data_IF_686901145075
#
_entry.id   IF_686901145075
#
_cell.length_a   1.000
_cell.length_b   1.000
_cell.length_c   1.000
_cell.angle_alpha   90.00
_cell.angle_beta   90.00
_cell.angle_gamma   90.00
#
_symmetry.space_group_name_H-M   'P 1'
#
loop_
_entity.id
_entity.type
_entity.pdbx_description
1 polymer ?
#
# COMPACT_ATOMS: atom_id res chain seq x y z
N UNK A 1 -37.46 46.08 -21.08
CA UNK A 1 -38.40 44.69 -20.80
C UNK A 1 -37.35 43.81 -21.06
N UNK A 2 -36.07 44.16 -22.32
CA UNK A 2 -34.69 43.36 -22.73
C UNK A 2 -34.02 42.73 -21.04
N UNK A 3 -33.46 43.84 -20.13
CA UNK A 3 -32.94 43.89 -19.37
C UNK A 3 -33.49 42.63 -18.01
N UNK A 4 -35.14 42.52 -18.05
CA UNK A 4 -35.64 41.81 -16.94
C UNK A 4 -35.27 40.43 -16.97
N UNK A 5 -35.86 40.36 -18.76
CA UNK A 5 -35.59 38.96 -19.30
C UNK A 5 -34.09 38.41 -19.57
N UNK A 6 -32.97 39.07 -19.61
CA UNK A 6 -31.25 38.97 -19.52
C UNK A 6 -31.39 38.34 -18.14
N UNK A 7 -32.14 39.20 -16.92
CA UNK A 7 -31.69 39.07 -15.61
C UNK A 7 -32.01 37.93 -15.08
N UNK A 8 -33.39 37.56 -15.48
CA UNK A 8 -34.17 36.36 -15.22
C UNK A 8 -33.54 34.86 -15.71
N UNK A 9 -32.82 34.82 -16.94
CA UNK A 9 -32.27 33.87 -17.71
C UNK A 9 -30.68 33.66 -17.11
N UNK A 10 -30.37 34.85 -16.59
CA UNK A 10 -28.93 34.67 -16.18
C UNK A 10 -29.35 34.05 -14.58
N UNK A 11 -29.81 34.22 -13.70
CA UNK A 11 -30.35 33.34 -12.78
C UNK A 11 -30.80 32.80 -12.72
N UNK A 12 -31.39 31.65 -13.79
CA UNK A 12 -31.65 30.33 -13.60
C UNK A 12 -30.80 29.24 -14.36
N UNK A 13 -29.57 30.13 -15.04
CA UNK A 13 -28.33 29.31 -15.40
C UNK A 13 -27.29 29.25 -14.43
N UNK A 14 -27.76 30.16 -13.26
CA UNK A 14 -26.59 30.23 -12.25
C UNK A 14 -26.92 29.03 -11.21
N UNK A 15 -28.58 28.51 -11.24
CA UNK A 15 -29.12 28.22 -10.07
C UNK A 15 -29.00 26.91 -10.61
N UNK A 16 -29.44 26.35 -11.84
CA UNK A 16 -28.58 25.19 -13.05
C UNK A 16 -27.51 24.66 -12.57
N UNK A 17 -26.14 25.58 -12.66
CA UNK A 17 -24.77 26.05 -12.61
C UNK A 17 -24.09 25.24 -11.25
N UNK A 18 -25.52 25.78 -10.47
CA UNK A 18 -24.97 25.57 -8.57
C UNK A 18 -25.80 24.25 -8.65
N UNK A 19 -26.54 23.57 -8.91
CA UNK A 19 -27.46 22.19 -8.76
C UNK A 19 -26.41 21.24 -9.66
N UNK A 20 -25.37 21.50 -10.55
CA UNK A 20 -24.71 20.50 -11.42
C UNK A 20 -23.33 20.57 -10.52
N UNK A 21 -22.39 21.62 -10.07
CA UNK A 21 -21.43 21.68 -9.03
C UNK A 21 -21.83 20.79 -7.68
N UNK A 22 -22.57 20.39 -7.16
CA UNK A 22 -23.17 19.98 -6.17
C UNK A 22 -23.17 18.92 -6.15
N UNK A 23 -24.08 18.41 -7.29
CA UNK A 23 -24.32 17.40 -7.87
C UNK A 23 -22.71 16.51 -8.10
N UNK A 24 -21.83 17.32 -8.82
CA UNK A 24 -20.88 16.60 -8.90
C UNK A 24 -19.66 16.47 -7.57
N UNK A 25 -19.60 17.44 -6.78
CA UNK A 25 -19.47 17.05 -5.62
C UNK A 25 -19.69 16.24 -4.90
N UNK A 26 -20.75 15.69 -4.72
CA UNK A 26 -21.49 14.78 -4.13
C UNK A 26 -21.11 13.48 -4.81
N UNK A 27 -21.19 13.29 -6.12
CA UNK A 27 -20.43 12.32 -6.65
C UNK A 27 -19.18 12.01 -6.27
N UNK A 28 -18.30 12.65 -6.41
CA UNK A 28 -16.92 12.63 -6.34
C UNK A 28 -16.64 12.52 -4.60
N UNK A 29 -17.54 12.58 -4.07
CA UNK A 29 -17.87 12.31 -2.35
C UNK A 29 -17.75 10.99 -2.32
N UNK A 30 -18.97 10.37 -3.11
CA UNK A 30 -19.45 8.89 -2.81
C UNK A 30 -18.30 8.06 -3.59
N UNK A 31 -17.60 8.59 -4.82
CA UNK A 31 -16.67 7.69 -5.52
C UNK A 31 -15.24 7.37 -4.56
N UNK A 32 -15.13 8.92 -3.69
CA UNK A 32 -13.92 8.37 -2.72
C UNK A 32 -13.91 7.52 -1.79
N UNK A 33 -15.10 7.57 -0.87
CA UNK A 33 -15.78 6.69 -0.41
C UNK A 33 -15.84 5.41 -0.58
N UNK A 34 -15.85 4.94 -1.70
CA UNK A 34 -15.87 3.88 -2.44
C UNK A 34 -14.85 2.92 -3.28
N UNK A 35 -14.11 3.93 -3.23
CA UNK A 35 -12.51 3.57 -4.14
C UNK A 35 -11.64 3.08 -2.91
N UNK A 36 -12.17 1.97 -2.34
CA UNK A 36 -11.01 1.48 -1.16
C UNK A 36 -9.64 1.05 -2.26
N UNK A 37 -8.54 1.70 -2.18
CA UNK A 37 -7.41 1.14 -2.78
C UNK A 37 -6.83 -0.23 -2.70
N UNK A 38 -7.08 -0.47 -1.53
CA UNK A 38 -6.68 -2.14 -0.92
C UNK A 38 -7.37 -3.52 -1.98
N UNK A 39 -7.98 -3.56 -2.71
CA UNK A 39 -8.06 -4.76 -3.21
C UNK A 39 -6.90 -4.86 -4.56
N UNK A 40 -7.19 -3.63 -5.31
CA UNK A 40 -5.98 -3.97 -6.04
C UNK A 40 -4.93 -3.58 -5.52
N UNK A 41 -4.38 -3.19 -4.78
CA UNK A 41 -2.90 -2.62 -3.83
C UNK A 41 -2.26 -4.09 -3.39
N UNK A 42 -3.27 -4.91 -2.99
CA UNK A 42 -3.66 -6.46 -2.65
C UNK A 42 -3.30 -7.79 -3.48
N UNK A 43 -3.89 -7.60 -5.04
CA UNK A 43 -3.82 -8.24 -6.17
C UNK A 43 -2.50 -7.97 -6.62
N UNK A 44 -1.82 -7.00 -6.80
CA UNK A 44 -0.36 -6.37 -6.83
C UNK A 44 0.42 -7.19 -5.96
N UNK A 45 0.50 -7.16 -4.50
CA UNK A 45 1.19 -7.43 -3.60
C UNK A 45 1.15 -9.08 -3.30
N UNK A 46 0.16 -9.74 -4.22
CA UNK A 46 0.31 -10.93 -3.85
C UNK A 46 1.12 -11.77 -4.83
N UNK A 47 1.58 -11.04 -5.44
CA UNK A 47 2.76 -11.69 -6.72
C UNK A 47 4.07 -11.89 -6.35
N UNK A 48 4.43 -12.97 -6.61
CA UNK A 48 5.66 -13.36 -5.75
C UNK A 48 7.02 -12.21 -6.19
N UNK A 49 8.25 -12.17 -5.92
CA UNK A 49 8.87 -11.27 -5.61
C UNK A 49 9.96 -11.46 -6.60
N UNK A 50 10.05 -10.94 -7.46
CA UNK A 50 10.81 -10.34 -8.62
C UNK A 50 12.18 -11.47 -8.77
N UNK A 51 13.07 -11.40 -7.66
CA UNK A 51 14.62 -11.43 -7.54
C UNK A 51 14.43 -12.34 -6.32
N UNK A 52 13.17 -13.19 -6.11
CA UNK A 52 12.91 -13.61 -5.05
C UNK A 52 14.21 -15.05 -4.64
N UNK A 53 14.82 -15.38 -3.84
CA UNK A 53 15.28 -17.04 -3.36
C UNK A 53 14.49 -17.75 -2.61
N UNK A 54 14.63 -19.27 -2.38
CA UNK A 54 13.98 -20.04 -1.81
C UNK A 54 14.45 -20.56 -0.35
N UNK A 55 13.81 -20.17 0.33
CA UNK A 55 14.38 -20.63 1.93
C UNK A 55 13.29 -21.56 2.09
N UNK A 56 14.00 -22.88 2.81
CA UNK A 56 13.28 -23.79 2.93
C UNK A 56 13.25 -24.80 4.41
N UNK A 57 14.30 -23.75 5.21
CA UNK A 57 13.98 -23.58 6.59
C UNK A 57 13.35 -22.34 7.66
N UNK A 58 11.85 -22.58 8.32
CA UNK A 58 11.49 -21.60 9.14
C UNK A 58 11.69 -22.00 10.54
N UNK A 59 12.31 -21.28 10.99
CA UNK A 59 12.46 -20.89 12.61
C UNK A 59 11.35 -19.87 13.46
N UNK A 60 11.36 -20.24 14.80
CA UNK A 60 10.39 -19.39 15.29
C UNK A 60 11.70 -17.91 15.96
N UNK A 61 11.05 -17.08 16.14
CA UNK A 61 11.85 -15.79 16.31
C UNK A 61 11.68 -15.71 17.76
N UNK A 62 12.88 -15.43 18.55
CA UNK A 62 13.10 -14.66 19.98
C UNK A 62 11.80 -14.07 20.56
N UNK A 63 11.12 -14.33 21.75
CA UNK A 63 10.46 -13.67 22.53
C UNK A 63 10.64 -11.92 22.30
N UNK A 64 11.94 -11.00 22.25
CA UNK A 64 12.59 -9.97 22.65
C UNK A 64 11.87 -9.39 21.39
N UNK A 65 11.69 -10.36 20.16
CA UNK A 65 11.58 -9.80 18.47
C UNK A 65 10.04 -9.81 18.26
N UNK A 66 9.07 -10.90 19.23
CA UNK A 66 8.05 -10.54 18.69
C UNK A 66 6.79 -9.46 18.73
N UNK A 67 6.39 -9.20 17.80
CA UNK A 67 5.49 -8.17 17.49
C UNK A 67 6.17 -7.21 16.53
N UNK A 68 7.12 -7.00 16.24
CA UNK A 68 7.95 -5.91 15.66
C UNK A 68 7.91 -5.49 14.35
N UNK A 69 6.88 -6.76 13.83
CA UNK A 69 6.75 -6.65 11.98
C UNK A 69 8.63 -7.37 11.29
N UNK A 70 9.09 -7.54 12.42
CA UNK A 70 10.51 -8.32 11.72
C UNK A 70 11.06 -9.46 11.47
N UNK A 71 11.39 -9.58 10.48
CA UNK A 71 11.86 -11.22 10.19
C UNK A 71 13.55 -10.94 10.02
N UNK A 72 14.22 -12.45 10.44
CA UNK A 72 15.70 -12.72 10.57
C UNK A 72 15.93 -13.49 9.68
N UNK A 73 16.98 -13.04 8.45
CA UNK A 73 17.66 -13.43 7.57
C UNK A 73 18.88 -14.29 7.67
N UNK A 74 19.52 -15.55 6.96
CA UNK A 74 20.77 -15.15 7.10
C UNK A 74 21.71 -14.45 6.84
N UNK A 75 22.89 -14.67 7.34
CA UNK A 75 23.58 -13.19 7.50
C UNK A 75 23.83 -12.96 5.87
N UNK A 76 24.31 -13.96 4.95
CA UNK A 76 24.64 -14.25 3.67
C UNK A 76 23.31 -13.47 2.73
N UNK A 77 22.04 -13.14 2.90
CA UNK A 77 21.23 -12.58 2.43
C UNK A 77 20.68 -11.01 2.57
N UNK A 78 21.27 -10.44 3.60
CA UNK A 78 21.98 -9.57 4.30
C UNK A 78 22.37 -8.51 3.57
N UNK A 79 22.21 -7.75 2.73
CA UNK A 79 23.61 -6.80 1.94
C UNK A 79 24.06 -5.90 3.38
N UNK A 80 25.40 -5.33 2.98
CA UNK A 80 26.35 -4.44 3.52
C UNK A 80 27.51 -4.16 3.12
N UNK A 81 28.28 -3.30 3.41
CA UNK A 81 29.11 -2.59 2.70
C UNK A 81 30.23 -3.74 2.48
N UNK A 82 30.14 -4.92 3.14
CA UNK A 82 31.40 -6.18 2.96
C UNK A 82 30.78 -7.00 1.91
N UNK A 83 29.13 -7.30 1.88
CA UNK A 83 28.34 -8.06 0.87
C UNK A 83 27.58 -7.27 -0.16
N UNK A 84 27.69 -7.23 -0.98
CA UNK A 84 26.58 -5.90 -1.88
C UNK A 84 25.99 -7.28 -2.40
N UNK A 85 25.84 -8.28 -2.28
CA UNK A 85 25.39 -9.71 -3.09
C UNK A 85 23.81 -10.03 -2.14
N UNK A 86 23.85 -9.24 -1.22
CA UNK A 86 22.73 -9.81 -0.52
C UNK A 86 21.19 -9.70 -1.27
N UNK A 87 20.34 -10.67 -0.70
CA UNK A 87 18.66 -10.03 -1.52
C UNK A 87 18.31 -9.02 -1.41
N UNK A 88 18.44 -8.74 0.45
CA UNK A 88 17.90 -7.17 1.15
C UNK A 88 18.71 -6.29 1.79
N UNK A 89 18.40 -5.29 2.03
CA UNK A 89 19.37 -4.63 2.82
C UNK A 89 18.59 -4.39 4.20
N UNK A 90 19.33 -4.11 5.33
CA UNK A 90 18.97 -4.04 6.68
C UNK A 90 18.38 -3.38 6.69
N UNK A 91 17.12 -3.67 7.57
CA UNK A 91 15.85 -2.70 7.94
C UNK A 91 15.00 -2.20 6.65
N UNK A 92 14.98 -2.85 5.12
CA UNK A 92 14.36 -2.24 4.38
C UNK A 92 13.11 -4.15 4.50
N UNK A 93 12.54 -3.31 3.96
CA UNK A 93 10.84 -4.32 3.65
C UNK A 93 11.53 -5.14 2.87
N UNK A 94 11.30 -6.62 3.81
CA UNK A 94 11.30 -8.31 2.42
C UNK A 94 10.17 -8.53 2.00
N UNK A 95 9.76 -9.39 1.44
CA UNK A 95 8.49 -10.10 1.17
C UNK A 95 8.99 -11.30 1.16
N UNK A 96 7.62 -12.15 1.86
CA UNK A 96 7.96 -13.83 2.32
C UNK A 96 6.85 -13.79 1.53
N UNK A 97 6.76 -15.10 0.42
CA UNK A 97 5.06 -15.65 -0.52
C UNK A 97 5.40 -17.12 -0.42
N UNK A 98 4.72 -17.50 0.51
CA UNK A 98 4.22 -19.37 0.35
C UNK A 98 3.64 -19.60 -1.45
N UNK A 99 4.37 -20.15 -1.98
CA UNK A 99 4.18 -20.68 -3.62
C UNK A 99 2.94 -21.88 -3.12
N UNK A 100 2.87 -22.28 -2.03
CA UNK A 100 1.98 -23.50 -1.84
C UNK A 100 0.46 -23.17 -1.61
N UNK A 101 0.10 -21.99 -1.34
CA UNK A 101 -1.28 -21.33 -0.78
C UNK A 101 -0.96 -19.44 -1.50
N UNK A 102 -0.17 -19.47 -1.92
CA UNK A 102 0.09 -17.92 -2.48
C UNK A 102 -0.43 -17.03 -1.30
N UNK A 103 -0.14 -17.04 -0.51
CA UNK A 103 -0.23 -16.23 0.91
C UNK A 103 1.69 -15.29 1.13
N UNK A 104 0.91 -14.58 1.84
CA UNK A 104 2.47 -13.39 1.54
C UNK A 104 2.41 -12.81 2.89
N UNK A 105 3.66 -12.13 3.24
CA UNK A 105 3.47 -10.99 4.18
C UNK A 105 4.96 -10.50 3.93
N UNK A 106 5.02 -8.90 4.29
CA UNK A 106 5.81 -8.27 4.36
C UNK A 106 6.57 -7.93 5.60
N UNK A 107 7.78 -8.01 5.64
CA UNK A 107 8.43 -7.54 7.23
C UNK A 107 9.37 -6.82 7.03
N UNK A 108 9.99 -6.07 7.91
CA UNK A 108 11.42 -5.56 7.72
C UNK A 108 12.63 -6.46 7.84
N UNK A 109 13.26 -6.81 7.07
CA UNK A 109 14.59 -7.42 7.32
C UNK A 109 15.83 -6.83 8.37
N UNK A 110 16.05 -8.34 9.42
CA UNK A 110 17.03 -8.12 10.09
C UNK A 110 18.24 -9.25 9.84
N UNK A 111 19.48 -8.92 10.23
CA UNK A 111 20.21 -10.32 9.90
C UNK A 111 19.77 -11.22 11.57
N UNK A 112 20.69 -12.32 11.15
CA UNK A 112 20.15 -13.21 12.58
C UNK A 112 21.05 -12.64 13.57
N UNK A 113 20.97 -13.31 14.85
CA UNK A 113 21.59 -12.67 15.82
C UNK A 113 23.08 -13.56 15.93
N UNK A 114 23.94 -12.89 17.06
CA UNK A 114 25.08 -13.21 17.29
C UNK A 114 24.66 -14.36 18.02
N UNK A 115 23.94 -14.64 18.96
CA UNK A 115 23.91 -15.96 20.07
C UNK A 115 22.89 -17.02 19.31
N UNK A 116 22.34 -16.57 18.05
CA UNK A 116 21.68 -17.83 17.42
C UNK A 116 21.67 -17.08 15.87
N UNK A 117 22.73 -18.27 15.27
CA UNK A 117 23.30 -18.22 13.68
C UNK A 117 21.99 -18.88 13.00
N UNK A 118 21.27 -18.54 11.91
CA UNK A 118 20.48 -18.88 11.28
C UNK A 118 21.96 -19.53 10.00
N UNK A 119 20.95 -20.56 9.22
CA UNK A 119 21.36 -21.34 8.57
C UNK A 119 21.06 -20.11 6.75
N UNK A 120 21.83 -20.61 5.86
CA UNK A 120 22.11 -19.49 4.75
C UNK A 120 20.45 -19.46 4.26
N UNK A 121 19.72 -20.72 3.71
CA UNK A 121 18.34 -19.93 3.51
C UNK A 121 17.43 -20.71 4.60
N UNK A 122 17.41 -20.11 5.46
CA UNK A 122 16.47 -20.17 7.02
C UNK A 122 16.16 -18.45 7.51
N UNK A 123 15.36 -18.86 7.77
CA UNK A 123 14.32 -17.29 8.30
C UNK A 123 13.30 -17.71 9.37
N UNK A 124 13.89 -16.87 9.98
CA UNK A 124 13.06 -16.86 11.61
C UNK A 124 11.96 -15.57 11.49
N UNK A 125 10.72 -16.15 11.65
CA UNK A 125 9.49 -15.36 11.68
C UNK A 125 8.94 -15.54 13.12
N UNK A 126 7.73 -14.67 13.36
CA UNK A 126 6.80 -14.34 14.18
C UNK A 126 5.68 -15.54 14.39
N UNK A 127 4.75 -16.09 15.09
CA UNK A 127 3.43 -16.91 15.11
C UNK A 127 2.76 -16.21 14.54
N UNK A 128 2.28 -14.95 14.58
CA UNK A 128 1.55 -14.35 13.28
C UNK A 128 1.73 -14.17 12.00
N UNK A 129 3.12 -14.26 11.90
CA UNK A 129 3.71 -14.21 10.53
C UNK A 129 2.97 -15.73 10.23
N UNK A 130 3.66 -16.69 10.58
CA UNK A 130 3.41 -17.86 10.50
C UNK A 130 1.72 -18.61 10.10
N UNK A 131 1.40 -17.84 11.17
CA UNK A 131 -0.03 -17.74 10.68
C UNK A 131 -0.71 -17.31 9.55
N UNK A 132 0.00 -16.35 9.57
CA UNK A 132 -0.58 -15.51 7.77
C UNK A 132 -0.01 -16.23 6.45
N UNK A 133 1.00 -16.37 6.74
CA UNK A 133 1.71 -17.71 5.69
C UNK A 133 1.19 -19.09 5.63
N UNK A 134 -0.21 -18.96 6.45
CA UNK A 134 -0.72 -20.26 6.47
C UNK A 134 0.33 -21.53 7.06
N UNK A 135 1.61 -21.05 7.96
CA UNK A 135 2.46 -22.22 8.43
C UNK A 135 1.91 -22.29 9.69
N UNK A 136 1.20 -23.66 9.71
CA UNK A 136 0.85 -23.76 11.48
C UNK A 136 1.85 -24.92 11.86
N UNK A 137 2.79 -26.18 11.59
CA UNK A 137 3.68 -26.40 12.32
C UNK A 137 5.03 -26.91 11.83
N UNK A 138 5.01 -26.78 10.59
CA UNK A 138 6.11 -27.61 9.74
C UNK A 138 7.45 -26.22 9.90
N UNK A 139 7.99 -26.76 10.21
CA UNK A 139 9.79 -26.26 10.01
C UNK A 139 9.53 -26.17 8.78
N UNK A 140 9.71 -26.97 7.71
CA UNK A 140 10.53 -27.25 6.59
C UNK A 140 9.19 -26.35 5.58
N UNK A 141 9.48 -25.47 5.19
CA UNK A 141 8.29 -25.00 4.28
C UNK A 141 9.17 -24.24 3.27
N UNK A 142 8.86 -24.07 1.79
CA UNK A 142 9.33 -23.63 0.93
C UNK A 142 8.95 -21.78 0.71
N UNK A 143 9.24 -21.33 1.54
CA UNK A 143 9.18 -19.89 0.78
C UNK A 143 10.09 -18.74 -0.11
N UNK A 144 9.41 -18.07 -1.07
CA UNK A 144 9.87 -16.84 -1.94
C UNK A 144 10.21 -16.03 -1.36
N UNK A 145 11.58 -15.50 -1.01
CA UNK A 145 12.03 -14.49 -0.12
C UNK A 145 12.65 -13.36 -0.75
N UNK A 146 12.18 -12.43 -1.21
CA UNK A 146 12.60 -11.29 -1.68
C UNK A 146 12.45 -9.50 -1.34
N UNK A 147 13.19 -9.01 -1.67
CA UNK A 147 13.43 -7.69 -1.42
C UNK A 147 11.85 -6.92 -1.89
N UNK A 148 11.28 -6.28 -1.31
CA UNK A 148 9.54 -5.55 -1.18
C UNK A 148 9.91 -4.56 -2.52
N UNK A 149 9.02 -4.75 -3.50
CA UNK A 149 9.26 -3.29 -4.65
C UNK A 149 8.32 -2.29 -4.15
N UNK A 150 8.18 -1.58 -5.10
CA UNK A 150 7.08 -0.15 -4.81
C UNK A 150 5.88 -0.34 -4.18
N UNK A 151 5.03 -1.39 -4.76
CA UNK A 151 3.95 -1.56 -4.54
C UNK A 151 3.47 -2.69 -3.18
N UNK A 152 4.67 -3.40 -2.93
CA UNK A 152 4.55 -3.81 -1.94
C UNK A 152 4.68 -3.38 -0.76
N UNK A 153 5.40 -2.28 -0.39
CA UNK A 153 6.09 -1.02 0.61
C UNK A 153 4.84 -0.07 0.75
N UNK A 154 4.26 -0.20 -0.47
CA UNK A 154 2.84 1.13 -0.33
C UNK A 154 1.53 0.37 0.78
N UNK A 155 1.74 -1.02 -0.06
CA UNK A 155 0.72 -1.83 0.69
C UNK A 155 0.74 -1.96 1.99
N UNK A 156 2.34 -2.07 2.66
CA UNK A 156 2.66 -2.42 3.87
C UNK A 156 2.26 -1.51 4.53
N UNK A 157 3.14 -0.13 4.43
CA UNK A 157 2.62 1.16 5.36
C UNK A 157 1.41 1.06 5.20
N UNK A 158 0.65 1.05 4.62
CA UNK A 158 -1.12 1.64 4.07
C UNK A 158 -1.68 0.92 5.11
N UNK A 159 -1.46 -0.42 5.34
CA UNK A 159 -2.86 -1.68 6.14
C UNK A 159 -1.89 -2.35 6.99
N UNK A 160 -0.51 -2.86 7.02
CA UNK A 160 0.27 -4.38 8.02
C UNK A 160 1.48 -3.32 9.02
N UNK A 161 1.99 -1.89 8.31
CA UNK A 161 2.80 -1.70 9.47
C UNK A 161 2.58 -1.50 10.73
N UNK A 162 3.02 -2.01 12.20
CA UNK A 162 2.46 -1.78 13.28
C UNK A 162 1.79 -0.48 14.11
N UNK A 163 2.40 0.44 13.46
CA UNK A 163 2.50 1.61 13.63
C UNK A 163 1.04 2.42 13.15
N UNK A 164 -0.10 2.63 13.51
CA UNK A 164 -1.39 3.27 13.23
C UNK A 164 -1.05 4.62 12.95
N UNK A 165 0.29 5.46 13.47
CA UNK A 165 0.07 6.82 12.54
C UNK A 165 0.38 6.76 11.03
N UNK A 166 1.65 5.61 10.92
CA UNK A 166 2.24 5.43 9.44
C UNK A 166 0.95 5.34 9.22
N UNK A 167 0.04 3.80 8.78
CA UNK A 167 -0.97 3.73 8.44
C UNK A 167 -2.11 4.54 8.09
N UNK A 168 -2.31 5.60 9.32
CA UNK A 168 -2.97 7.08 9.11
C UNK A 168 -2.35 8.08 8.14
N UNK A 169 -1.33 8.67 8.67
CA UNK A 169 -0.53 9.19 7.54
C UNK A 169 -0.49 8.55 5.78
N UNK A 170 -0.36 7.71 5.47
CA UNK A 170 -0.78 6.93 4.35
C UNK A 170 -2.20 7.05 3.79
N UNK A 171 -2.95 6.42 4.45
CA UNK A 171 -4.61 6.55 4.36
C UNK A 171 -5.23 8.35 3.92
N UNK A 172 -4.49 9.28 4.70
CA UNK A 172 -4.75 10.83 4.86
C UNK A 172 -3.91 11.28 3.54
N UNK A 173 -2.86 11.12 3.09
CA UNK A 173 -2.27 10.58 1.64
C UNK A 173 -3.41 10.66 0.25
N UNK A 174 -4.09 9.18 0.68
CA UNK A 174 -4.44 8.79 -0.65
C UNK A 174 -6.20 9.71 -0.74
N UNK A 175 -6.49 9.63 0.81
CA UNK A 175 -7.64 10.61 0.51
C UNK A 175 -7.71 12.45 -0.07
N UNK A 176 -6.32 12.92 0.11
CA UNK A 176 -5.66 14.36 -0.12
C UNK A 176 -5.83 13.80 -1.94
N UNK A 177 -5.18 12.78 -1.94
CA UNK A 177 -4.85 12.91 -3.45
C UNK A 177 -6.32 12.61 -4.65
N UNK A 178 -7.16 12.11 -4.24
CA UNK A 178 -8.85 11.86 -4.63
C UNK A 178 -9.01 12.82 -4.65
N UNK A 179 -9.45 14.05 -3.21
CA UNK A 179 -9.79 14.84 -3.17
C UNK A 179 -9.15 16.00 -4.08
N UNK A 180 -8.09 15.80 -4.35
CA UNK A 180 -6.75 16.34 -5.33
C UNK A 180 -7.55 16.70 -7.18
N UNK A 181 -7.62 15.24 -7.27
CA UNK A 181 -8.42 15.01 -8.33
C UNK A 181 -9.99 15.34 -8.40
N UNK A 182 -10.49 15.10 -7.46
CA UNK A 182 -11.74 15.77 -7.05
C UNK A 182 -12.45 17.22 -7.52
N UNK A 183 -11.37 18.16 -6.59
CA UNK A 183 -11.07 19.40 -7.13
C UNK A 183 -10.96 19.88 -8.74
N UNK A 184 -9.86 19.36 -9.35
CA UNK A 184 -9.29 19.60 -10.31
C UNK A 184 -10.77 19.29 -11.68
N UNK A 185 -11.33 18.49 -11.23
CA UNK A 185 -12.64 18.11 -11.96
C UNK A 185 -13.58 19.05 -11.76
N UNK A 186 -13.62 19.13 -10.83
CA UNK A 186 -14.81 20.65 -10.48
C UNK A 186 -14.32 22.00 -11.05
N UNK A 187 -13.17 22.32 -11.34
CA UNK A 187 -12.81 23.91 -11.34
C UNK A 187 -12.91 23.53 -13.13
N UNK A 188 -12.47 22.68 -13.73
CA UNK A 188 -12.43 22.46 -14.98
C UNK A 188 -13.96 22.41 -15.92
N UNK A 189 -15.00 21.78 -14.93
CA UNK A 189 -16.62 21.80 -15.40
C UNK A 189 -17.42 23.42 -15.20
N UNK A 190 -16.65 24.03 -14.23
CA UNK A 190 -16.56 25.77 -13.78
C UNK A 190 -16.16 26.72 -14.89
N UNK A 191 -15.39 26.16 -15.32
CA UNK A 191 -13.91 26.87 -16.27
C UNK A 191 -15.06 26.73 -17.97
N UNK A 192 -15.74 25.36 -18.55
CA UNK A 192 -16.49 25.10 -19.18
C UNK A 192 -17.60 25.83 -19.05
N UNK A 193 -18.43 25.83 -17.97
CA UNK A 193 -19.81 26.47 -17.99
C UNK A 193 -19.33 27.72 -17.79
N UNK A 194 -18.72 28.72 -17.76
CA UNK A 194 -18.39 29.65 -17.60
C UNK A 194 -18.05 30.40 -18.47
N UNK A 195 -17.03 29.79 -19.76
CA UNK A 195 -16.93 29.89 -20.90
C UNK A 195 -18.61 29.57 -21.98
N UNK A 196 -19.00 28.97 -21.77
CA UNK A 196 -20.47 28.43 -22.42
C UNK A 196 -21.48 29.76 -22.45
N UNK A 197 -21.58 29.98 -20.85
CA UNK A 197 -22.13 31.61 -20.00
C UNK A 197 -21.94 32.78 -20.70
N UNK A 198 -20.13 32.64 -21.29
CA UNK A 198 -19.83 34.10 -21.70
C UNK A 198 -20.38 34.18 -23.45
N UNK A 199 -20.08 32.98 -23.65
CA UNK A 199 -20.53 32.97 -25.57
C UNK A 199 -22.01 33.36 -25.87
N UNK A 200 -23.14 33.29 -24.53
CA UNK A 200 -24.49 33.88 -25.16
C UNK A 200 -24.64 35.32 -24.37
#
# INVERSE_FOLDING_TARGET
>A
MTHVLKANLKSKLTHFADSVVLTVAGAIWKLVKVFDPRPIQEHFAARPPVNGVMFTNVFSLPDADVGQSIVRLGWQHIQSENKPSGIVGRKKLVKLFNPANGHFVILYAMGANQGRPLKKDSVALDYDAKLALGISKEENVDLIVGEANLGDREYFHMYTDHDASSRSARALGWYLFMAGIGWSIAATVEGLVTAVLNMF
#
